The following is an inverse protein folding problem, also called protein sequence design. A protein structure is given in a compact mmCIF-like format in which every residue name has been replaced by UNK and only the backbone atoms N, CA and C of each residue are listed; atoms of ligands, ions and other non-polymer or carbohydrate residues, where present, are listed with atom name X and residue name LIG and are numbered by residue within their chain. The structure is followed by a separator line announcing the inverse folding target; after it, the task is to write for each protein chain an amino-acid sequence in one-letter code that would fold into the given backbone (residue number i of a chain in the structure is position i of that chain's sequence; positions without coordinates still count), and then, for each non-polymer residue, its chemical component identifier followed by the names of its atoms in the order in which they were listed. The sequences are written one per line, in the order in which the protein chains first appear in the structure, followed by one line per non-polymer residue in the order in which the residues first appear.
data_IF_784850128217
#
_entry.id   IF_784850128217
#
_cell.length_a   1.000
_cell.length_b   1.000
_cell.length_c   1.000
_cell.angle_alpha   90.00
_cell.angle_beta   90.00
_cell.angle_gamma   90.00
#
_symmetry.space_group_name_H-M   'P 1'
#
loop_
_entity.id
_entity.type
_entity.pdbx_description
1 polymer ?
#
# COMPACT_ATOMS: atom_id res chain seq x y z
N UNK A 1 2.94 -17.56 3.52
CA UNK A 1 1.93 -16.64 3.14
C UNK A 1 1.93 -15.26 2.86
N UNK A 2 1.43 -15.22 1.71
CA UNK A 2 1.45 -13.75 1.36
C UNK A 2 0.88 -12.40 3.02
N UNK A 3 1.59 -11.30 2.84
CA UNK A 3 1.01 -10.25 3.74
C UNK A 3 0.71 -9.31 3.13
N UNK A 4 -0.19 -8.41 3.31
CA UNK A 4 -0.57 -7.00 2.54
C UNK A 4 -1.18 -6.21 4.23
N UNK A 5 -0.09 -4.87 3.95
CA UNK A 5 -0.62 -3.93 4.73
C UNK A 5 -1.42 -3.04 3.87
N UNK A 6 -3.02 -2.33 4.10
CA UNK A 6 -3.25 -1.81 3.90
C UNK A 6 -3.33 -0.43 4.40
N UNK A 7 -3.13 0.69 4.13
CA UNK A 7 -2.81 2.30 4.85
C UNK A 7 -3.72 3.26 4.17
N UNK A 8 -4.28 3.05 5.02
CA UNK A 8 -5.45 4.41 4.56
C UNK A 8 -5.94 5.25 6.04
N UNK A 9 -6.34 6.61 5.79
CA UNK A 9 -7.16 6.70 6.77
C UNK A 9 -8.64 7.05 7.36
N UNK A 10 -8.84 6.26 5.89
CA UNK A 10 -10.27 6.35 6.41
C UNK A 10 -10.94 4.89 6.51
N UNK A 11 -11.46 4.61 7.21
CA UNK A 11 -11.74 3.18 7.77
C UNK A 11 -12.21 2.48 7.04
N UNK A 12 -13.38 3.30 6.33
CA UNK A 12 -14.49 2.35 4.67
C UNK A 12 -13.47 1.70 4.16
N UNK A 13 -12.56 2.52 3.50
CA UNK A 13 -11.89 2.01 2.59
C UNK A 13 -11.10 1.11 3.35
N UNK A 14 -10.41 0.61 4.02
CA UNK A 14 -9.96 -0.34 4.70
C UNK A 14 -10.54 -1.50 4.83
N UNK A 15 -12.08 -1.21 5.07
CA UNK A 15 -13.01 -2.09 5.46
C UNK A 15 -13.10 -2.65 3.93
N UNK A 16 -13.27 -1.98 2.93
CA UNK A 16 -13.69 -2.64 1.70
C UNK A 16 -12.35 -3.46 1.46
N UNK A 17 -11.15 -2.98 1.71
CA UNK A 17 -9.95 -3.28 0.55
C UNK A 17 -10.28 -5.07 1.54
N UNK A 18 -10.06 -4.52 2.51
CA UNK A 18 -9.87 -5.95 3.67
C UNK A 18 -10.80 -6.53 3.16
N UNK A 19 -11.98 -6.60 3.02
CA UNK A 19 -13.14 -7.89 2.58
C UNK A 19 -12.74 -8.84 1.19
N UNK A 20 -12.42 -7.57 0.34
CA UNK A 20 -12.25 -8.42 -0.88
C UNK A 20 -10.56 -9.39 -0.89
N UNK A 21 -9.90 -9.25 -0.46
CA UNK A 21 -8.65 -9.83 -0.05
C UNK A 21 -8.96 -10.72 0.65
N UNK A 22 -9.89 -10.45 1.51
CA UNK A 22 -9.76 -11.67 2.98
C UNK A 22 -10.39 -12.71 1.91
N UNK A 23 -10.52 -13.20 0.49
CA UNK A 23 -11.03 -14.35 0.10
C UNK A 23 -9.97 -14.87 -0.53
N UNK A 24 -8.74 -14.13 -0.35
CA UNK A 24 -7.35 -14.78 -0.79
C UNK A 24 -6.98 -15.40 0.24
N UNK A 25 -5.51 -16.43 0.23
CA UNK A 25 -4.98 -17.03 1.12
C UNK A 25 -3.72 -16.08 1.31
N UNK A 26 -3.95 -14.97 2.23
CA UNK A 26 -3.47 -13.67 2.97
C UNK A 26 -3.32 -13.56 4.20
N UNK A 27 -2.49 -12.94 5.32
CA UNK A 27 -2.58 -12.16 6.35
C UNK A 27 -2.95 -10.55 5.86
N UNK A 28 -3.71 -10.44 6.33
CA UNK A 28 -4.16 -8.42 5.77
C UNK A 28 -3.93 -8.06 7.57
N UNK A 29 -3.26 -6.96 7.42
CA UNK A 29 -3.18 -6.40 8.61
C UNK A 29 -3.45 -4.44 8.08
N UNK A 30 -4.08 -3.68 8.64
CA UNK A 30 -4.27 -2.13 8.09
C UNK A 30 -3.47 -1.30 9.19
N UNK A 31 -3.13 -0.18 8.66
CA UNK A 31 -2.81 0.98 9.74
C UNK A 31 -3.72 2.36 8.95
N UNK A 32 -3.70 2.80 10.02
CA UNK A 32 -4.91 4.31 10.15
C UNK A 32 -3.85 5.77 9.66
N UNK A 33 -2.58 5.58 9.52
CA UNK A 33 -1.57 6.98 9.44
C UNK A 33 -0.07 6.34 8.96
N UNK A 34 0.63 7.45 8.25
CA UNK A 34 1.57 6.89 7.85
C UNK A 34 2.66 6.56 9.02
N UNK A 35 2.26 7.21 10.31
CA UNK A 35 3.26 6.66 11.89
C UNK A 35 3.16 5.17 11.77
N UNK A 36 1.85 4.95 11.82
CA UNK A 36 1.39 3.49 12.39
C UNK A 36 1.52 2.47 11.27
N UNK A 37 1.67 2.94 9.59
CA UNK A 37 2.23 2.01 8.74
C UNK A 37 3.81 2.17 9.36
N UNK A 38 4.82 2.90 9.00
CA UNK A 38 6.18 2.78 10.04
C UNK A 38 6.37 1.37 10.84
N UNK A 39 5.40 2.13 11.55
CA UNK A 39 5.66 0.81 12.99
C UNK A 39 4.91 -0.72 12.86
N UNK A 40 4.34 -0.39 11.98
CA UNK A 40 3.69 -1.72 11.45
C UNK A 40 4.90 -2.54 10.81
N UNK A 41 5.08 -1.82 9.26
CA UNK A 41 6.59 -2.41 8.94
C UNK A 41 8.06 -2.71 9.71
N UNK A 42 7.95 -1.77 10.65
CA UNK A 42 9.25 -2.40 11.83
C UNK A 42 9.30 -3.75 12.43
N UNK A 43 7.85 -3.99 12.71
CA UNK A 43 7.28 -5.27 13.43
C UNK A 43 7.59 -6.33 12.89
N UNK A 44 6.81 -6.38 11.83
CA UNK A 44 6.55 -7.36 10.55
C UNK A 44 6.56 -6.78 9.44
N UNK A 45 8.03 -6.49 8.19
CA UNK A 45 7.47 -5.89 7.11
C UNK A 45 6.77 -7.14 6.07
N UNK A 46 5.70 -6.51 5.55
CA UNK A 46 4.60 -6.93 4.49
C UNK A 46 5.25 -7.03 3.16
N UNK A 47 4.34 -7.82 2.88
CA UNK A 47 4.75 -8.32 0.95
C UNK A 47 4.63 -6.89 0.11
N UNK A 48 3.38 -6.82 0.47
CA UNK A 48 2.76 -5.57 -0.11
C UNK A 48 2.05 -4.60 0.95
N UNK A 49 2.19 -3.69 0.41
CA UNK A 49 1.70 -2.33 1.05
C UNK A 49 0.66 -1.28 0.29
N UNK A 50 -0.89 -1.24 0.71
CA UNK A 50 -1.58 -0.19 -0.42
C UNK A 50 -1.03 0.60 0.38
N UNK A 51 -0.38 1.84 -0.20
CA UNK A 51 -0.50 2.84 0.47
C UNK A 51 -1.19 4.37 -0.22
N UNK A 52 -2.28 5.11 0.65
CA UNK A 52 -2.77 6.16 0.32
C UNK A 52 -2.01 7.27 0.11
N UNK A 53 -2.11 7.73 -1.02
CA UNK A 53 -1.97 8.92 -1.60
C UNK A 53 -1.63 10.31 -0.50
N UNK A 54 -2.82 10.77 0.51
CA UNK A 54 -3.50 11.85 1.53
C UNK A 54 -3.27 11.58 2.89
N UNK A 55 -2.12 11.25 3.16
CA UNK A 55 -2.53 10.57 4.43
C UNK A 55 -2.08 12.01 5.70
N UNK A 56 -2.95 12.35 6.82
CA UNK A 56 -2.50 13.65 6.81
C UNK A 56 -1.39 14.03 7.79
N UNK A 57 -1.19 12.96 8.32
CA UNK A 57 0.40 13.37 9.55
C UNK A 57 1.60 12.77 8.99
N UNK A 58 2.04 12.50 7.90
CA UNK A 58 3.18 12.09 7.14
C UNK A 58 3.06 12.97 5.37
N UNK A 59 4.24 13.24 4.79
CA UNK A 59 4.10 13.19 3.28
C UNK A 59 4.32 12.15 3.02
N UNK A 60 3.70 11.47 1.44
CA UNK A 60 3.98 10.48 1.03
C UNK A 60 5.34 9.42 0.93
N UNK A 61 5.94 10.92 0.34
CA UNK A 61 6.90 9.94 -0.23
C UNK A 61 8.08 10.09 0.84
N UNK A 62 8.44 10.87 1.95
CA UNK A 62 8.70 10.18 3.35
C UNK A 62 8.48 8.81 4.19
N UNK A 63 7.10 8.59 4.03
CA UNK A 63 6.46 7.33 4.20
C UNK A 63 7.21 5.98 3.59
N UNK A 64 7.04 6.21 2.06
CA UNK A 64 7.98 5.43 0.87
C UNK A 64 9.67 5.39 1.72
N UNK A 65 10.19 6.48 1.70
CA UNK A 65 11.67 6.63 2.20
C UNK A 65 12.30 6.01 3.01
N UNK A 66 10.87 5.86 4.08
CA UNK A 66 11.37 5.39 5.71
C UNK A 66 11.09 4.17 5.85
N UNK A 67 10.09 3.48 4.67
CA UNK A 67 9.80 2.11 4.88
C UNK A 67 10.91 1.31 4.03
N UNK A 68 11.26 2.24 2.82
CA UNK A 68 12.27 1.25 1.92
C UNK A 68 13.67 1.38 2.90
N UNK A 69 13.96 2.02 4.11
CA UNK A 69 15.40 2.39 4.87
C UNK A 69 15.27 0.94 6.08
N UNK A 70 13.93 0.55 5.80
CA UNK A 70 13.82 -0.95 7.16
C UNK A 70 14.85 -1.95 6.76
N UNK A 71 14.76 -2.77 7.52
CA UNK A 71 15.44 -4.19 7.31
C UNK A 71 13.91 -4.69 6.28
N UNK A 72 14.47 -4.87 5.17
CA UNK A 72 13.11 -5.71 4.38
C UNK A 72 12.66 -4.69 3.27
N UNK A 73 12.82 -3.64 3.86
CA UNK A 73 11.99 -2.53 3.17
C UNK A 73 12.07 -2.61 1.43
N UNK A 74 13.28 -2.86 0.80
CA UNK A 74 13.35 -3.29 -0.45
C UNK A 74 12.93 -3.93 -1.20
N UNK A 75 12.16 -5.22 -0.51
CA UNK A 75 11.79 -5.90 -1.21
C UNK A 75 10.51 -6.35 -1.32
N UNK A 76 9.64 -5.07 -0.44
CA UNK A 76 7.95 -4.80 0.02
C UNK A 76 7.38 -4.41 -1.62
N UNK A 77 6.26 -4.50 -2.21
CA UNK A 77 5.61 -3.83 -3.09
C UNK A 77 5.29 -2.57 -2.21
N UNK A 78 4.99 -1.31 -2.92
CA UNK A 78 4.86 -0.43 -2.45
C UNK A 78 3.54 0.02 -3.34
N UNK A 79 2.26 0.02 -3.34
CA UNK A 79 1.62 0.05 -4.21
C UNK A 79 0.50 1.89 -3.85
N UNK A 80 0.89 2.71 -4.64
CA UNK A 80 0.15 3.73 -4.00
C UNK A 80 -1.50 3.96 -4.53
N UNK A 81 -2.48 4.35 -3.96
CA UNK A 81 -3.24 4.85 -4.30
C UNK A 81 -4.11 5.93 -4.14
N UNK A 82 -4.19 6.32 -4.97
CA UNK A 82 -5.07 7.52 -5.28
C UNK A 82 -6.28 7.84 -5.54
N UNK A 83 -7.11 9.18 -5.36
CA UNK A 83 -8.49 8.98 -6.13
C UNK A 83 -8.76 9.37 -7.41
N UNK A 84 -7.51 10.33 -7.93
CA UNK A 84 -7.67 10.42 -9.51
C UNK A 84 -6.25 10.07 -9.85
N UNK A 85 -5.98 10.19 -11.21
CA UNK A 85 -4.77 9.82 -12.00
C UNK A 85 -3.89 11.13 -11.61
N UNK A 86 -2.51 11.11 -11.09
CA UNK A 86 -1.57 12.80 -11.07
C UNK A 86 -0.41 11.95 -11.34
N UNK A 87 0.04 12.49 -12.90
CA UNK A 87 0.91 11.81 -12.66
C UNK A 87 2.24 12.34 -11.96
N UNK A 88 2.37 13.53 -11.82
CA UNK A 88 3.58 14.17 -10.78
C UNK A 88 3.92 13.50 -9.50
N UNK A 89 2.71 13.07 -8.72
CA UNK A 89 2.82 11.86 -7.83
C UNK A 89 2.96 11.02 -8.08
N UNK A 90 2.40 10.19 -9.12
CA UNK A 90 3.21 9.01 -9.35
C UNK A 90 4.40 8.80 -9.80
N UNK A 91 4.51 9.50 -10.94
CA UNK A 91 6.36 9.77 -10.95
C UNK A 91 7.11 10.06 -9.52
N UNK A 92 6.71 11.48 -8.69
CA UNK A 92 7.77 11.20 -7.27
C UNK A 92 7.88 9.51 -6.54
N UNK A 93 6.43 9.20 -6.76
CA UNK A 93 6.58 8.19 -5.80
C UNK A 93 7.24 6.97 -6.23
N UNK A 94 7.25 6.71 -7.50
CA UNK A 94 8.16 5.53 -8.34
C UNK A 94 9.67 6.26 -8.06
N UNK A 95 10.10 7.68 -8.23
CA UNK A 95 11.55 7.86 -7.70
C UNK A 95 11.67 7.26 -6.76
N UNK A 96 10.68 7.39 -5.58
CA UNK A 96 10.90 7.95 -4.25
C UNK A 96 11.36 6.13 -3.49
N UNK A 97 10.92 5.32 -4.55
CA UNK A 97 10.40 3.80 -4.76
C UNK A 97 9.42 2.81 -4.77
N UNK A 98 7.88 3.59 -5.12
CA UNK A 98 6.80 2.75 -4.89
C UNK A 98 7.05 2.17 -6.35
N UNK A 99 6.36 0.87 -5.99
CA UNK A 99 5.92 -0.35 -7.35
C UNK A 99 5.28 0.10 -8.38
N UNK A 100 4.47 1.06 -8.26
CA UNK A 100 2.84 0.93 -8.90
C UNK A 100 2.00 1.91 -7.87
N UNK A 101 0.60 2.25 -9.28
CA UNK A 101 -0.32 2.77 -8.01
C UNK A 101 -2.16 1.81 -8.41
N UNK A 102 -2.46 2.32 -7.85
CA UNK A 102 -4.21 1.94 -8.09
C UNK A 102 -4.71 2.82 -7.83
N UNK A 103 -6.23 3.34 -8.56
CA UNK A 103 -7.10 4.12 -8.43
C UNK A 103 -8.16 3.79 -7.07
N UNK A 104 -8.68 4.56 -6.09
CA UNK A 104 -9.86 4.15 -5.25
C UNK A 104 -10.80 4.98 -6.03
N UNK A 105 -12.02 4.52 -5.65
CA UNK A 105 -12.80 3.39 -5.19
C UNK A 105 -11.99 1.89 -5.96
N UNK A 106 -11.75 0.69 -4.45
CA UNK A 106 -11.84 -0.33 -4.97
C UNK A 106 -12.99 -1.08 -5.53
N UNK A 107 -13.27 -2.23 -6.60
CA UNK A 107 -13.98 -3.04 -6.61
C UNK A 107 -13.25 -4.40 -6.61
N UNK A 108 -13.93 -5.37 -6.28
CA UNK A 108 -13.48 -6.86 -6.48
C UNK A 108 -12.84 -7.19 -7.57
N UNK A 109 -12.94 -7.12 -9.04
CA UNK A 109 -12.41 -7.41 -10.41
C UNK A 109 -11.00 -7.02 -10.37
N UNK A 110 -11.07 -5.57 -10.08
CA UNK A 110 -10.39 -4.45 -10.60
C UNK A 110 -9.27 -4.71 -8.85
N UNK A 111 -9.37 -4.53 -8.28
CA UNK A 111 -8.45 -4.90 -7.12
C UNK A 111 -7.79 -6.15 -7.23
N UNK A 112 -8.44 -7.25 -7.46
CA UNK A 112 -7.88 -8.77 -7.57
C UNK A 112 -7.25 -8.65 -8.94
N UNK A 113 -7.64 -8.37 -9.70
CA UNK A 113 -6.58 -8.51 -10.76
C UNK A 113 -5.05 -7.60 -11.24
N UNK A 114 -5.20 -6.43 -10.25
CA UNK A 114 -4.14 -5.65 -9.73
C UNK A 114 -3.48 -6.11 -9.12
N UNK A 115 -3.95 -6.78 -8.05
CA UNK A 115 -3.24 -7.55 -6.79
C UNK A 115 -2.46 -8.36 -7.69
N UNK A 116 -2.79 -9.35 -8.40
CA UNK A 116 -2.56 -10.51 -9.22
C UNK A 116 -0.70 -10.08 -9.99
N UNK A 117 -1.15 -8.79 -10.76
CA UNK A 117 -0.16 -7.98 -11.70
C UNK A 117 1.39 -7.89 -10.27
N UNK A 118 1.36 -7.26 -9.41
CA UNK A 118 2.20 -6.71 -8.10
C UNK A 118 2.41 -7.88 -8.02
N UNK A 119 2.13 -9.43 -7.76
CA UNK A 119 2.62 -10.41 -7.20
C UNK A 119 3.74 -10.86 -8.01
N UNK A 120 3.07 -10.98 -9.42
CA UNK A 120 3.97 -11.50 -10.59
C UNK A 120 5.29 -11.11 -10.77
N UNK A 121 5.38 -9.54 -10.35
CA UNK A 121 6.60 -9.01 -10.46
C UNK A 121 7.60 -9.69 -9.09
N UNK A 122 7.42 -10.23 -8.59
CA UNK A 122 7.99 -11.08 -7.51
C UNK A 122 9.40 -11.07 -8.41
#
# INVERSE_FOLDING_TARGET
MTRCLIVDDSSVIRKVARRILSDSAMAIADAASGSQAIEACMGEMPDVILLDSGLPDLPTLEIIAAIRDLPGGRNARIVLCLNEVDLTKIMRAKRAGATGYMLKPFDRPYLTAQFADFLKAA
#
